data_IF_468893881363
#
_entry.id   IF_468893881363
#
_cell.length_a   1.000
_cell.length_b   1.000
_cell.length_c   1.000
_cell.angle_alpha   90.00
_cell.angle_beta   90.00
_cell.angle_gamma   90.00
#
_symmetry.space_group_name_H-M   'P 1'
#
loop_
_entity.id
_entity.type
_entity.pdbx_description
1 polymer ?
#
# COMPACT_ATOMS: atom_id res chain seq x y z
N UNK A 1 7.94 -0.19 10.25
CA UNK A 1 9.14 0.77 9.66
C UNK A 1 8.16 1.49 9.09
N UNK A 2 9.15 3.22 8.92
CA UNK A 2 8.43 4.07 8.21
C UNK A 2 9.34 4.63 7.03
N UNK A 3 8.94 4.67 5.58
CA UNK A 3 9.16 4.93 4.80
C UNK A 3 8.88 5.79 4.05
N UNK A 4 9.75 6.88 3.13
CA UNK A 4 9.25 7.70 2.08
C UNK A 4 8.70 7.56 0.81
N UNK A 5 7.74 7.96 0.43
CA UNK A 5 7.09 7.81 -0.71
C UNK A 5 7.46 8.45 -1.80
N UNK A 6 8.08 7.29 -2.51
CA UNK A 6 8.52 8.23 -4.16
C UNK A 6 8.29 8.64 -5.16
N UNK A 7 6.64 7.47 -5.35
CA UNK A 7 6.16 7.49 -6.49
C UNK A 7 4.22 6.93 -6.10
N UNK A 8 3.77 7.42 -6.55
CA UNK A 8 2.24 7.10 -6.67
C UNK A 8 1.36 7.02 -7.86
N UNK A 9 0.87 5.63 -7.90
CA UNK A 9 -0.13 5.27 -9.62
C UNK A 9 -1.78 5.20 -8.79
N UNK A 10 -2.73 5.90 -8.74
CA UNK A 10 -4.19 5.91 -9.01
C UNK A 10 -4.36 4.13 -9.72
N UNK A 11 -4.71 3.53 -9.36
CA UNK A 11 -5.34 3.14 -9.90
C UNK A 11 -6.62 1.88 -9.46
N UNK A 12 -7.48 1.39 -10.65
CA UNK A 12 -9.11 0.59 -10.05
C UNK A 12 -8.48 -1.03 -9.78
N UNK A 13 -9.22 -1.50 -8.79
CA UNK A 13 -8.92 -2.90 -8.92
C UNK A 13 -10.76 -3.51 -8.84
N UNK A 14 -10.70 -4.35 -9.89
CA UNK A 14 -12.35 -4.87 -9.86
C UNK A 14 -12.12 -6.26 -8.63
N UNK A 15 -12.87 -5.94 -7.70
CA UNK A 15 -13.00 -7.11 -6.76
C UNK A 15 -13.67 -8.38 -7.62
N UNK A 16 -13.14 -9.52 -8.02
CA UNK A 16 -13.53 -10.63 -9.08
C UNK A 16 -14.65 -11.05 -8.05
N UNK A 17 -14.90 -11.53 -7.51
CA UNK A 17 -16.53 -12.24 -6.63
C UNK A 17 -17.67 -11.29 -6.75
N UNK A 18 -17.43 -9.82 -6.52
CA UNK A 18 -18.23 -8.96 -5.99
C UNK A 18 -18.66 -8.04 -7.40
N UNK A 19 -17.36 -8.27 -8.46
CA UNK A 19 -17.52 -7.04 -9.90
C UNK A 19 -17.40 -5.64 -9.03
N UNK A 20 -17.08 -5.30 -8.49
CA UNK A 20 -17.17 -3.83 -7.86
C UNK A 20 -15.70 -3.36 -7.73
N UNK A 21 -15.54 -2.55 -8.31
CA UNK A 21 -14.34 -1.68 -9.08
C UNK A 21 -14.43 -0.60 -8.22
N UNK A 22 -12.61 -0.73 -7.14
CA UNK A 22 -12.60 0.39 -6.13
C UNK A 22 -11.28 0.55 -6.41
N UNK A 23 -11.41 2.30 -6.19
CA UNK A 23 -9.94 2.49 -6.08
C UNK A 23 -9.17 2.24 -5.37
N UNK A 24 -7.25 2.55 -5.28
CA UNK A 24 -6.32 2.16 -4.67
C UNK A 24 -5.69 2.76 -5.02
N UNK A 25 -4.08 3.05 -4.74
CA UNK A 25 -3.03 3.73 -4.30
C UNK A 25 -1.84 2.55 -4.82
N UNK A 26 -1.21 2.36 -5.67
CA UNK A 26 -0.19 1.89 -5.96
C UNK A 26 0.71 2.63 -5.74
N UNK A 27 1.71 2.50 -4.45
CA UNK A 27 2.58 3.16 -3.84
C UNK A 27 3.89 2.67 -3.79
N UNK A 28 5.02 3.38 -4.30
CA UNK A 28 5.75 2.56 -4.42
C UNK A 28 7.34 3.44 -3.28
N UNK A 29 8.13 2.26 -2.91
CA UNK A 29 8.56 2.91 -1.84
C UNK A 29 10.50 1.90 -1.71
N UNK A 30 11.28 2.86 -1.12
CA UNK A 30 12.51 2.03 -1.51
C UNK A 30 12.83 1.11 -0.31
N UNK A 31 13.40 -0.08 0.00
CA UNK A 31 13.72 -0.81 1.42
C UNK A 31 15.28 -0.31 1.42
N UNK A 32 15.59 -1.01 2.19
CA UNK A 32 16.83 -0.54 3.61
C UNK A 32 17.99 -1.05 2.46
N UNK A 33 18.21 -1.20 0.99
CA UNK A 33 19.06 -2.00 0.49
C UNK A 33 19.44 -0.75 -0.80
N UNK A 34 17.67 -0.04 -1.10
CA UNK A 34 17.88 0.64 -1.96
C UNK A 34 16.96 0.38 -3.21
N UNK A 35 16.36 -0.93 -3.11
CA UNK A 35 15.33 -1.36 -3.85
C UNK A 35 14.03 -1.00 -3.83
N UNK A 36 13.49 -0.71 -5.15
CA UNK A 36 12.22 -0.11 -5.07
C UNK A 36 11.13 -0.87 -5.31
N UNK A 37 10.17 -1.40 -4.45
CA UNK A 37 8.87 -2.07 -4.21
C UNK A 37 7.93 -1.19 -5.05
N UNK A 38 6.61 -1.73 -4.65
CA UNK A 38 5.39 -1.15 -4.25
C UNK A 38 4.64 -2.16 -3.34
N UNK A 39 3.66 -0.98 -2.82
CA UNK A 39 2.34 -1.31 -2.10
C UNK A 39 0.87 -0.81 -2.49
N UNK A 40 -0.27 -1.64 -2.46
CA UNK A 40 -1.64 -0.97 -2.81
C UNK A 40 -1.94 -0.70 -1.15
N UNK A 41 -2.48 0.06 -1.51
CA UNK A 41 -3.26 1.00 -0.29
C UNK A 41 -4.82 1.33 -0.68
N UNK A 42 -5.70 1.43 0.01
CA UNK A 42 -6.72 1.58 -0.02
C UNK A 42 -7.06 2.78 0.50
N UNK A 43 -6.79 3.75 1.00
CA UNK A 43 -6.58 5.02 1.33
C UNK A 43 -5.76 6.33 0.25
N UNK A 44 -5.81 7.58 -0.30
CA UNK A 44 -4.52 8.48 -0.67
C UNK A 44 -3.50 8.60 0.45
N UNK A 45 -2.72 8.70 -0.84
CA UNK A 45 -1.17 8.75 -0.50
C UNK A 45 -0.84 9.49 -1.51
N UNK A 46 0.44 10.57 -0.75
CA UNK A 46 0.97 11.44 -1.94
C UNK A 46 2.50 11.08 -1.63
N UNK A 47 3.32 11.75 -2.84
CA UNK A 47 4.50 11.57 -3.05
C UNK A 47 5.01 12.58 -2.14
N UNK A 48 6.20 12.25 -1.33
CA UNK A 48 7.04 12.85 -0.27
C UNK A 48 6.36 12.07 1.15
N UNK A 49 5.53 11.87 1.45
CA UNK A 49 5.08 11.20 2.64
C UNK A 49 5.56 10.45 3.30
N UNK A 50 5.75 10.48 4.52
CA UNK A 50 5.86 9.17 5.51
C UNK A 50 5.06 8.24 5.91
N UNK A 51 5.46 6.96 5.57
CA UNK A 51 4.06 6.06 5.84
C UNK A 51 4.71 4.81 6.70
N UNK A 52 3.93 4.17 7.83
CA UNK A 52 4.33 3.18 8.50
C UNK A 52 3.85 1.77 7.51
N UNK A 53 4.71 0.96 7.41
CA UNK A 53 4.50 -0.11 6.71
C UNK A 53 4.95 -0.87 7.91
N UNK A 54 3.86 -1.87 7.33
CA UNK A 54 3.92 -3.39 8.02
C UNK A 54 3.96 -4.33 7.25
N UNK A 55 4.42 -6.01 7.90
CA UNK A 55 4.37 -6.64 7.11
C UNK A 55 3.30 -7.69 8.36
N UNK A 56 2.32 -8.22 7.32
CA UNK A 56 1.33 -8.95 7.99
C UNK A 56 0.59 -10.16 7.72
N UNK A 57 0.58 -10.99 8.01
CA UNK A 57 -0.07 -12.67 8.27
C UNK A 57 -1.75 -12.18 7.31
N UNK A 58 -2.02 -12.75 6.07
CA UNK A 58 -3.22 -12.48 5.91
C UNK A 58 -4.00 -14.18 5.65
N UNK A 59 -5.07 -13.83 5.35
CA UNK A 59 -6.30 -14.82 5.63
C UNK A 59 -6.02 -16.49 5.20
N UNK A 60 -4.79 -16.29 4.13
CA UNK A 60 -4.53 -17.62 3.78
C UNK A 60 -3.22 -17.77 3.87
N UNK A 61 -2.78 -17.14 4.88
CA UNK A 61 -1.27 -17.89 5.95
C UNK A 61 -0.12 -16.89 5.05
N UNK A 62 -0.30 -16.52 4.06
CA UNK A 62 0.89 -15.68 3.43
C UNK A 62 1.02 -14.20 4.35
N UNK A 63 2.47 -13.66 4.39
CA UNK A 63 2.82 -12.73 4.43
C UNK A 63 2.79 -11.57 3.20
N UNK A 64 2.24 -10.52 3.80
CA UNK A 64 2.09 -9.38 2.84
C UNK A 64 2.44 -7.63 3.66
N UNK A 65 3.02 -6.91 2.71
CA UNK A 65 3.16 -6.16 3.07
C UNK A 65 2.13 -4.76 2.71
N UNK A 66 2.12 -3.97 4.06
CA UNK A 66 0.71 -3.18 3.95
C UNK A 66 1.09 -1.62 4.34
N UNK A 67 0.69 -0.29 3.91
CA UNK A 67 0.76 0.66 4.60
C UNK A 67 -0.46 0.80 5.47
N UNK A 68 0.00 1.64 6.76
CA UNK A 68 -0.79 1.33 8.07
C UNK A 68 -1.49 2.43 8.03
N UNK A 69 -2.60 3.18 7.82
CA UNK A 69 -3.16 4.48 8.12
C UNK A 69 -3.62 4.75 9.41
N UNK A 70 -3.60 5.74 10.23
CA UNK A 70 -4.02 6.46 11.61
C UNK A 70 -5.13 6.00 11.47
N UNK A 71 -5.80 5.09 12.45
CA UNK A 71 -7.50 5.20 12.59
C UNK A 71 -7.86 6.88 12.61
N UNK A 72 -8.43 7.19 11.98
CA UNK A 72 -9.71 7.94 11.88
C UNK A 72 -10.39 8.38 13.36
N UNK A 73 -10.41 9.28 13.73
CA UNK A 73 -11.12 9.38 15.16
C UNK A 73 -12.86 9.33 14.65
#
# INVERSE_FOLDING_TARGET
MKMNVLSVKETEFTDKQTNQARKMWQVFLPDETGAVGYIYSTEPVKIGDSVDVRVIANRDGRFTAKIIHPKKP
#
